data_IF_642476121361
#
_entry.id   IF_642476121361
#
_cell.length_a   1.000
_cell.length_b   1.000
_cell.length_c   1.000
_cell.angle_alpha   90.00
_cell.angle_beta   90.00
_cell.angle_gamma   90.00
#
_symmetry.space_group_name_H-M   'P 1'
#
loop_
_entity.id
_entity.type
_entity.pdbx_description
1 polymer ?
#
# COMPACT_ATOMS: atom_id res chain seq x y z
N UNK A 1 -26.98 2.32 30.21
CA UNK A 1 -26.47 3.63 29.08
C UNK A 1 -26.25 3.25 27.90
N UNK A 2 -26.93 3.61 26.32
CA UNK A 2 -26.84 3.05 25.54
C UNK A 2 -25.66 3.45 24.42
N UNK A 3 -24.80 2.83 24.36
CA UNK A 3 -23.58 3.52 23.54
C UNK A 3 -24.13 3.92 22.50
N UNK A 4 -23.96 5.18 22.01
CA UNK A 4 -24.27 5.49 20.97
C UNK A 4 -23.27 4.54 19.59
N UNK A 5 -23.93 3.69 19.14
CA UNK A 5 -23.15 3.30 17.66
C UNK A 5 -23.01 4.46 16.69
N UNK A 6 -21.87 4.99 16.62
CA UNK A 6 -21.48 6.20 15.84
C UNK A 6 -22.44 5.27 14.05
N UNK A 7 -23.28 6.21 13.55
CA UNK A 7 -23.79 5.31 12.29
C UNK A 7 -22.84 5.50 11.21
N UNK A 8 -22.28 4.46 10.68
CA UNK A 8 -21.00 4.37 9.83
C UNK A 8 -21.18 5.41 8.43
N UNK A 9 -21.08 5.87 7.80
CA UNK A 9 -21.30 6.89 7.13
C UNK A 9 -20.95 6.27 5.44
N UNK A 10 -22.00 6.23 5.14
CA UNK A 10 -21.65 5.29 3.65
C UNK A 10 -21.84 6.29 2.28
N UNK A 11 -20.96 5.51 1.51
CA UNK A 11 -20.84 5.94 -0.21
C UNK A 11 -22.04 6.89 -0.61
N UNK A 12 -23.36 6.13 -0.21
CA UNK A 12 -24.84 7.10 -0.64
C UNK A 12 -25.22 7.91 0.35
N UNK A 13 -25.06 7.85 1.36
CA UNK A 13 -25.21 8.99 2.38
C UNK A 13 -24.51 10.29 1.47
N UNK A 14 -23.52 10.34 1.17
CA UNK A 14 -22.57 11.20 0.47
C UNK A 14 -23.14 11.87 -0.77
N UNK A 15 -23.60 10.74 -1.41
CA UNK A 15 -24.25 10.54 -3.02
C UNK A 15 -25.30 11.94 -2.62
N UNK A 16 -26.52 11.05 -1.59
CA UNK A 16 -27.53 11.78 -1.51
C UNK A 16 -27.48 13.14 -0.47
N UNK A 17 -26.56 13.63 -0.08
CA UNK A 17 -26.50 14.49 0.38
C UNK A 17 -25.73 16.11 -0.70
N UNK A 18 -24.69 15.21 -1.95
CA UNK A 18 -24.24 15.76 -2.67
C UNK A 18 -25.12 16.24 -3.67
N UNK A 19 -26.22 15.30 -3.71
CA UNK A 19 -26.94 15.38 -5.05
C UNK A 19 -26.21 14.91 -6.47
N UNK A 20 -25.63 13.97 -6.62
CA UNK A 20 -25.27 13.27 -6.96
C UNK A 20 -25.39 11.65 -7.10
N UNK A 21 -25.01 11.01 -8.48
CA UNK A 21 -25.23 9.61 -8.06
C UNK A 21 -23.75 8.87 -7.59
N UNK A 22 -24.16 7.25 -6.75
CA UNK A 22 -23.00 7.08 -6.02
C UNK A 22 -21.71 7.31 -6.93
N UNK A 23 -22.26 6.47 -8.20
CA UNK A 23 -20.58 6.07 -9.22
C UNK A 23 -19.72 7.72 -9.29
N UNK A 24 -20.35 8.86 -9.18
CA UNK A 24 -20.09 10.04 -8.75
C UNK A 24 -18.93 10.57 -8.03
N UNK A 25 -19.89 10.04 -6.85
CA UNK A 25 -19.06 10.03 -5.37
C UNK A 25 -17.51 9.20 -5.52
N UNK A 26 -18.10 7.54 -6.31
CA UNK A 26 -16.55 6.93 -5.88
C UNK A 26 -15.24 7.20 -6.81
N UNK A 27 -16.22 7.96 -8.24
CA UNK A 27 -15.43 8.21 -9.15
C UNK A 27 -14.19 9.78 -8.25
N UNK A 28 -15.06 10.55 -7.35
CA UNK A 28 -14.28 11.38 -6.70
C UNK A 28 -13.04 10.86 -5.64
N UNK A 29 -13.74 10.13 -4.47
CA UNK A 29 -12.96 9.37 -3.93
C UNK A 29 -11.66 8.60 -4.36
N UNK A 30 -11.83 8.35 -6.07
CA UNK A 30 -10.81 7.71 -6.28
C UNK A 30 -9.92 8.35 -6.99
N UNK A 31 -10.28 9.79 -7.60
CA UNK A 31 -9.46 10.54 -8.18
C UNK A 31 -9.71 10.15 -9.95
N UNK A 32 -10.60 9.71 -10.08
CA UNK A 32 -11.12 9.20 -11.77
C UNK A 32 -11.71 10.01 -12.34
N UNK A 33 -11.41 10.64 -13.80
CA UNK A 33 -11.83 11.33 -14.46
C UNK A 33 -13.37 11.15 -14.73
N UNK A 34 -14.41 11.81 -15.79
CA UNK A 34 -15.58 11.79 -16.05
C UNK A 34 -16.52 12.64 -15.03
N UNK A 35 -15.79 13.39 -14.43
CA UNK A 35 -16.79 14.07 -13.31
C UNK A 35 -16.44 15.66 -13.06
N UNK A 36 -17.30 15.97 -13.64
CA UNK A 36 -17.36 18.17 -13.90
C UNK A 36 -16.82 18.66 -12.36
N UNK A 37 -16.23 19.52 -12.73
CA UNK A 37 -15.58 20.73 -11.41
C UNK A 37 -16.55 20.73 -10.58
N UNK A 38 -17.37 21.10 -11.00
CA UNK A 38 -18.84 21.66 -9.91
C UNK A 38 -18.89 20.52 -9.32
N UNK A 39 -19.28 18.93 -9.91
CA UNK A 39 -19.63 17.84 -8.80
C UNK A 39 -18.60 17.49 -8.16
N UNK A 40 -17.55 17.57 -8.24
CA UNK A 40 -16.42 16.59 -7.85
C UNK A 40 -15.87 17.90 -6.48
N UNK A 41 -16.05 19.23 -6.49
CA UNK A 41 -15.92 20.46 -5.24
C UNK A 41 -17.15 20.20 -4.74
N UNK A 42 -18.20 19.73 -5.02
CA UNK A 42 -19.30 20.18 -4.15
C UNK A 42 -19.58 18.57 -3.61
N UNK A 43 -19.03 17.25 -3.82
CA UNK A 43 -18.64 15.93 -3.30
C UNK A 43 -17.51 15.92 -1.84
N UNK A 44 -16.14 16.80 -2.55
CA UNK A 44 -15.28 16.89 -1.54
C UNK A 44 -15.98 17.82 -0.49
N UNK A 45 -16.36 18.81 -0.62
CA UNK A 45 -16.92 19.49 0.49
C UNK A 45 -18.18 18.92 1.44
N UNK A 46 -19.18 17.76 0.85
CA UNK A 46 -19.68 17.01 1.72
C UNK A 46 -18.52 15.85 2.26
N UNK A 47 -17.62 15.37 1.64
CA UNK A 47 -16.64 14.52 2.47
C UNK A 47 -15.78 14.81 3.74
N UNK A 48 -15.91 16.44 3.54
CA UNK A 48 -14.80 17.03 4.63
C UNK A 48 -16.20 17.39 5.60
N UNK A 49 -17.10 17.87 5.44
CA UNK A 49 -18.09 18.17 6.26
C UNK A 49 -18.44 17.08 7.16
N UNK A 50 -18.58 15.87 6.57
CA UNK A 50 -18.84 14.46 7.05
C UNK A 50 -17.85 13.71 7.91
N UNK A 51 -16.90 14.47 8.06
CA UNK A 51 -15.50 13.39 8.20
C UNK A 51 -15.34 12.14 7.57
N UNK A 52 -16.13 12.11 6.25
CA UNK A 52 -16.00 10.63 5.85
C UNK A 52 -14.31 9.88 5.65
N UNK A 53 -14.32 8.85 5.81
CA UNK A 53 -13.08 8.19 5.81
C UNK A 53 -13.28 7.06 5.18
N UNK A 54 -13.00 6.47 4.03
CA UNK A 54 -12.95 5.68 3.08
C UNK A 54 -13.11 4.18 3.76
N UNK A 55 -13.49 3.22 3.74
CA UNK A 55 -13.19 2.56 4.18
C UNK A 55 -12.51 1.45 3.66
N UNK A 56 -10.77 1.11 3.46
CA UNK A 56 -10.36 0.77 2.92
C UNK A 56 -10.00 -1.05 2.77
N UNK A 57 -10.99 -1.78 4.06
CA UNK A 57 -11.11 -3.14 3.80
C UNK A 57 -12.37 -2.81 3.02
N UNK A 58 -13.25 -2.31 2.35
CA UNK A 58 -14.34 -2.52 1.59
C UNK A 58 -13.55 -2.54 0.46
N UNK A 59 -13.33 -1.52 0.43
CA UNK A 59 -12.17 -0.84 -0.93
C UNK A 59 -11.42 -2.35 -1.51
N UNK A 60 -10.57 -2.66 -0.75
CA UNK A 60 -9.89 -3.69 -1.25
C UNK A 60 -10.29 -5.00 -1.49
N UNK A 61 -11.73 -5.46 -0.70
CA UNK A 61 -12.42 -6.59 -1.01
C UNK A 61 -13.17 -6.30 -2.34
N UNK A 62 -13.50 -5.09 -2.66
CA UNK A 62 -13.96 -4.89 -3.89
C UNK A 62 -12.99 -4.58 -4.79
N UNK A 63 -12.15 -4.01 -5.00
CA UNK A 63 -11.05 -3.83 -5.92
C UNK A 63 -9.99 -5.71 -6.35
N UNK A 64 -10.37 -6.25 -5.52
CA UNK A 64 -9.36 -7.59 -6.16
C UNK A 64 -8.30 -7.61 -6.21
N UNK A 65 -7.76 -6.81 -5.95
CA UNK A 65 -6.17 -5.73 -6.37
C UNK A 65 -5.38 -7.06 -5.79
N UNK A 66 -4.12 -7.49 -6.64
CA UNK A 66 -2.85 -8.17 -5.55
C UNK A 66 -2.06 -6.72 -5.31
N UNK A 67 -1.57 -6.90 -4.40
CA UNK A 67 -0.20 -5.91 -4.04
C UNK A 67 1.24 -6.88 -3.72
N UNK A 68 2.27 -6.80 -4.51
CA UNK A 68 3.25 -7.75 -4.87
C UNK A 68 4.22 -6.90 -4.03
N UNK A 69 4.63 -7.44 -3.14
CA UNK A 69 5.89 -6.75 -2.20
C UNK A 69 7.29 -7.63 -2.40
N UNK A 70 7.99 -6.33 -2.56
CA UNK A 70 9.23 -7.64 -2.32
C UNK A 70 10.14 -6.28 -1.15
N UNK A 71 11.13 -7.09 -0.51
CA UNK A 71 11.56 -6.79 0.95
C UNK A 71 13.20 -7.72 0.34
N UNK A 72 14.02 -7.12 0.60
CA UNK A 72 15.81 -6.92 0.43
C UNK A 72 16.37 -6.97 2.11
N UNK A 73 16.69 -8.10 2.12
CA UNK A 73 17.61 -7.80 3.89
C UNK A 73 18.81 -8.87 4.22
N UNK A 74 19.50 -8.35 4.93
CA UNK A 74 21.34 -9.21 5.26
C UNK A 74 20.37 -10.75 5.41
N UNK A 75 21.42 -11.67 4.86
CA UNK A 75 21.22 -13.18 5.06
C UNK A 75 21.70 -13.32 6.97
N UNK A 76 20.61 -13.40 8.01
CA UNK A 76 20.63 -13.57 8.92
C UNK A 76 20.66 -14.93 9.79
N UNK A 77 20.79 -15.27 11.17
CA UNK A 77 20.34 -16.53 12.00
C UNK A 77 18.75 -16.10 12.81
N UNK A 78 18.85 -16.94 13.60
CA UNK A 78 17.69 -16.78 14.40
C UNK A 78 18.32 -16.19 15.60
N UNK A 79 19.19 -15.47 15.98
CA UNK A 79 19.68 -14.68 17.04
C UNK A 79 19.71 -13.12 16.73
N UNK A 80 20.34 -12.53 15.24
CA UNK A 80 19.93 -11.75 14.62
C UNK A 80 18.79 -10.67 14.81
N UNK A 81 19.05 -9.14 14.66
CA UNK A 81 17.85 -8.11 14.63
C UNK A 81 17.21 -7.92 13.12
N UNK A 82 18.03 -9.18 12.34
CA UNK A 82 17.02 -8.67 11.43
C UNK A 82 16.07 -9.76 11.26
N UNK A 83 16.09 -11.18 12.03
CA UNK A 83 15.15 -12.13 12.14
C UNK A 83 13.79 -11.50 12.87
N UNK A 84 13.73 -10.67 13.52
CA UNK A 84 12.58 -9.82 14.74
C UNK A 84 12.16 -9.05 13.57
N UNK A 85 12.67 -8.55 12.20
CA UNK A 85 12.27 -7.58 11.71
C UNK A 85 11.15 -8.52 10.25
N UNK A 86 12.33 -9.45 10.06
CA UNK A 86 11.17 -10.36 9.16
C UNK A 86 10.82 -10.67 9.50
N UNK A 87 10.20 -11.07 10.80
CA UNK A 87 9.05 -11.96 11.60
C UNK A 87 7.87 -10.59 11.78
N UNK A 88 8.52 -9.95 12.07
CA UNK A 88 7.11 -8.51 11.91
C UNK A 88 6.69 -8.40 10.61
N UNK A 89 7.47 -8.51 9.51
CA UNK A 89 6.73 -8.22 8.73
C UNK A 89 6.00 -9.50 7.92
N UNK A 90 5.89 -10.99 8.05
CA UNK A 90 5.26 -11.69 7.84
C UNK A 90 4.22 -11.97 9.03
N UNK A 91 4.21 -11.44 10.10
CA UNK A 91 3.00 -11.46 10.68
C UNK A 91 2.24 -9.89 10.07
N UNK A 92 2.90 -9.08 10.29
CA UNK A 92 2.05 -7.82 8.77
C UNK A 92 1.28 -8.46 8.32
N UNK A 93 1.91 -9.15 6.99
CA UNK A 93 0.85 -9.62 6.12
C UNK A 93 -0.22 -10.70 6.36
N UNK A 94 0.04 -11.61 7.32
CA UNK A 94 -0.94 -12.86 7.78
C UNK A 94 -1.97 -11.73 8.58
N UNK A 95 -1.82 -10.75 8.76
CA UNK A 95 -2.60 -9.62 9.76
C UNK A 95 -3.56 -9.07 8.94
N UNK A 96 -2.85 -8.80 7.52
CA UNK A 96 -3.77 -7.40 6.42
C UNK A 96 -4.03 -8.93 4.98
N UNK A 97 -4.61 -10.06 5.13
CA UNK A 97 -4.41 -10.91 4.43
C UNK A 97 -5.55 -10.98 3.40
N UNK A 98 -6.73 -10.09 3.82
CA UNK A 98 -7.56 -9.62 2.81
C UNK A 98 -8.14 -8.48 2.07
N UNK A 99 -5.81 -7.89 2.00
CA UNK A 99 -5.52 -6.84 1.37
C UNK A 99 -4.63 -7.51 -0.02
N UNK A 100 -4.89 -8.71 -0.25
CA UNK A 100 -3.76 -9.73 -1.17
C UNK A 100 -3.04 -9.38 -1.38
N UNK A 101 -2.04 -9.05 -0.19
CA UNK A 101 -0.68 -8.33 -0.03
C UNK A 101 0.52 -9.76 0.34
N UNK A 102 1.28 -9.76 -1.07
CA UNK A 102 2.31 -10.68 -1.39
C UNK A 102 3.78 -10.66 -0.95
N UNK A 103 4.40 -10.98 -0.43
CA UNK A 103 5.82 -10.15 0.22
C UNK A 103 6.30 -11.68 -0.20
N UNK A 104 7.51 -11.19 -0.68
CA UNK A 104 8.96 -11.96 -1.46
C UNK A 104 10.36 -11.43 -0.67
N UNK A 105 11.06 -11.97 -0.02
CA UNK A 105 11.87 -11.64 0.80
C UNK A 105 13.13 -12.04 0.27
N UNK A 106 13.98 -11.63 -0.26
CA UNK A 106 15.24 -11.55 -0.88
C UNK A 106 16.84 -11.23 0.20
N UNK A 107 17.52 -12.03 -0.14
CA UNK A 107 18.91 -11.99 0.76
C UNK A 107 20.08 -12.06 0.65
N UNK A 108 20.95 -11.07 0.57
CA UNK A 108 21.90 -10.67 0.40
C UNK A 108 23.11 -10.85 1.38
N UNK A 109 24.48 -11.04 1.05
CA UNK A 109 25.48 -11.37 2.32
C UNK A 109 26.17 -9.78 2.32
N UNK A 110 25.78 -9.10 3.50
CA UNK A 110 26.41 -7.58 3.84
C UNK A 110 27.79 -7.81 4.14
N UNK A 111 28.56 -9.24 3.61
CA UNK A 111 30.10 -8.88 4.28
C UNK A 111 30.96 -9.03 2.23
N UNK A 112 29.75 -9.33 1.60
CA UNK A 112 30.29 -10.09 0.11
C UNK A 112 29.42 -8.95 -0.84
N UNK A 113 31.27 -8.44 -1.55
CA UNK A 113 30.85 -6.74 -2.34
C UNK A 113 30.19 -7.22 -3.30
N UNK A 114 29.19 -6.55 -3.91
CA UNK A 114 28.25 -6.40 -5.12
C UNK A 114 27.11 -7.39 -4.65
N UNK A 115 26.78 -8.13 -3.90
CA UNK A 115 25.84 -8.94 -3.39
C UNK A 115 24.26 -8.50 -2.91
N UNK A 116 24.41 -6.82 -2.57
CA UNK A 116 22.99 -6.38 -2.74
C UNK A 116 22.79 -5.82 -3.68
N UNK A 117 23.65 -5.76 -5.01
CA UNK A 117 23.32 -5.18 -5.95
C UNK A 117 22.51 -6.51 -7.00
N UNK A 118 23.13 -7.65 -6.70
CA UNK A 118 22.93 -8.70 -7.41
C UNK A 118 21.08 -9.03 -6.89
N UNK A 119 21.06 -8.70 -5.34
CA UNK A 119 19.82 -9.07 -4.74
C UNK A 119 19.06 -8.20 -5.15
N UNK A 120 19.70 -7.21 -5.28
CA UNK A 120 18.75 -5.63 -5.48
C UNK A 120 18.07 -6.28 -7.65
N UNK A 121 18.59 -6.79 -8.42
CA UNK A 121 17.97 -7.23 -9.62
C UNK A 121 17.28 -8.07 -9.74
N UNK A 122 17.52 -9.35 -8.63
CA UNK A 122 16.59 -10.22 -8.47
C UNK A 122 15.22 -9.99 -8.32
N UNK A 123 15.56 -8.54 -6.93
CA UNK A 123 14.09 -8.17 -6.56
C UNK A 123 13.31 -7.30 -7.65
N UNK A 124 14.11 -6.73 -8.43
CA UNK A 124 13.31 -5.89 -10.01
C UNK A 124 12.75 -6.43 -11.05
N UNK A 125 13.35 -8.01 -10.93
CA UNK A 125 12.99 -9.14 -12.15
C UNK A 125 11.28 -9.79 -11.47
N UNK A 126 11.36 -9.71 -10.48
CA UNK A 126 9.61 -9.72 -9.58
C UNK A 126 8.53 -8.99 -9.69
N UNK A 127 8.95 -7.92 -10.55
CA UNK A 127 8.24 -6.97 -11.10
C UNK A 127 7.13 -6.39 -9.92
N UNK A 128 7.85 -6.10 -8.62
CA UNK A 128 6.89 -5.60 -7.36
C UNK A 128 6.25 -4.24 -7.64
N UNK A 129 5.37 -4.43 -7.15
CA UNK A 129 4.39 -2.94 -6.88
C UNK A 129 4.83 -1.88 -5.70
N UNK A 130 6.11 -2.18 -4.94
CA UNK A 130 6.93 -1.44 -4.12
C UNK A 130 7.79 -2.58 -3.09
N UNK A 131 8.89 -2.15 -2.57
CA UNK A 131 10.07 -2.26 -2.42
C UNK A 131 10.29 -2.50 -1.01
N UNK A 132 11.08 -2.66 -0.32
CA UNK A 132 11.55 -2.50 0.92
C UNK A 132 13.04 -2.50 1.02
N UNK A 133 14.34 -2.19 1.29
CA UNK A 133 15.35 -3.09 1.46
C UNK A 133 15.87 -2.34 2.83
N UNK A 134 16.53 -2.91 3.21
CA UNK A 134 18.11 -2.80 4.58
C UNK A 134 18.86 -1.91 3.68
N UNK A 135 19.46 -1.03 4.06
CA UNK A 135 20.92 -0.24 3.51
C UNK A 135 21.63 -1.35 3.10
N UNK A 136 22.81 -1.35 2.07
CA UNK A 136 24.05 -1.68 2.62
C UNK A 136 24.88 -0.72 2.14
N UNK A 137 25.34 -0.37 0.86
CA UNK A 137 25.98 0.92 0.65
C UNK A 137 25.06 1.97 -0.01
N UNK A 138 25.36 3.78 0.43
CA UNK A 138 24.29 4.84 -0.30
C UNK A 138 24.57 4.02 -1.86
N UNK A 139 25.21 4.05 -2.72
CA UNK A 139 25.24 4.11 -3.73
C UNK A 139 24.33 2.93 -4.72
N UNK A 140 25.02 1.40 -3.94
CA UNK A 140 24.02 0.30 -4.36
C UNK A 140 22.67 0.52 -4.04
N UNK A 141 22.17 1.19 -2.89
CA UNK A 141 20.72 1.12 -2.68
C UNK A 141 20.53 2.27 -3.19
N UNK A 142 21.02 3.56 -3.28
CA UNK A 142 20.27 4.27 -4.11
C UNK A 142 19.62 4.06 -5.54
N UNK A 143 20.60 2.99 -6.31
CA UNK A 143 20.88 2.94 -7.87
C UNK A 143 19.00 1.73 -7.56
N UNK A 144 19.11 0.97 -7.20
CA UNK A 144 17.94 0.27 -6.98
C UNK A 144 16.64 0.38 -6.41
N UNK A 145 16.77 1.61 -5.61
CA UNK A 145 15.48 2.85 -5.36
C UNK A 145 15.24 3.33 -6.61
N UNK A 146 16.13 3.95 -7.04
CA UNK A 146 16.19 4.77 -8.54
C UNK A 146 15.28 3.60 -9.68
N UNK A 147 15.87 2.91 -10.15
CA UNK A 147 15.40 1.15 -11.35
C UNK A 147 13.85 0.99 -10.53
N UNK A 148 13.37 0.81 -9.24
CA UNK A 148 12.18 0.25 -8.77
C UNK A 148 11.59 1.46 -9.11
N UNK A 149 11.58 2.92 -8.69
CA UNK A 149 10.60 4.07 -9.37
C UNK A 149 10.55 4.40 -10.70
N UNK A 150 11.79 3.86 -11.36
CA UNK A 150 11.40 4.01 -12.88
C UNK A 150 10.09 2.83 -13.42
N UNK A 151 9.81 1.35 -12.69
CA UNK A 151 9.07 0.44 -12.78
C UNK A 151 7.92 0.79 -12.59
N UNK A 152 7.46 1.59 -11.53
CA UNK A 152 6.34 1.57 -11.13
C UNK A 152 5.80 2.87 -11.43
#
# INVERSE_FOLDING_TARGET
MRENKSERIRIKDIALKAGVSVGTVDRVIHGRTGVSEASRKKVEEILKQMNYQPNMYASALASNKKYNLACLLPLHTQEDYWMDIEAGMKHAVSTYKDFNIRLNILYYDQYEPGAFSEAGKEMLETMPDGGIMAPSSEDETKDTALQLKERN
#
